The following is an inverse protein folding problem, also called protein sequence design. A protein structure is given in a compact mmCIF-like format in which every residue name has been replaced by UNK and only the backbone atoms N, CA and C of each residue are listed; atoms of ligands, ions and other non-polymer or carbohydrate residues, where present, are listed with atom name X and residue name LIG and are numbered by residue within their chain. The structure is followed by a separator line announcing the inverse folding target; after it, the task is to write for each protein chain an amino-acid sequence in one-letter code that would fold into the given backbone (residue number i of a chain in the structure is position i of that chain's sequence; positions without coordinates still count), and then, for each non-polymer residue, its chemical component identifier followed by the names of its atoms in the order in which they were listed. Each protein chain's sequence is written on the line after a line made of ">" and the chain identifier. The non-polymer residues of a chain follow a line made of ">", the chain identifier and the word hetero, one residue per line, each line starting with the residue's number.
data_IF_276587462717
#
_entry.id   IF_276587462717
#
_cell.length_a   1.000
_cell.length_b   1.000
_cell.length_c   1.000
_cell.angle_alpha   90.00
_cell.angle_beta   90.00
_cell.angle_gamma   90.00
#
_symmetry.space_group_name_H-M   'P 1'
#
loop_
_entity.id
_entity.type
_entity.pdbx_description
1 polymer ?
#
# COMPACT_ATOMS: atom_id res chain seq x y z
N UNK A 1 11.20 -23.19 19.69
CA UNK A 1 9.68 -22.10 19.50
C UNK A 1 9.34 -21.08 20.13
N UNK A 2 9.05 -20.26 20.11
CA UNK A 2 8.69 -18.55 21.11
C UNK A 2 7.31 -19.12 22.05
N UNK A 3 7.94 -18.21 22.66
CA UNK A 3 6.53 -17.74 24.12
C UNK A 3 5.81 -17.19 23.91
N UNK A 4 5.67 -16.14 23.17
CA UNK A 4 5.59 -15.44 23.03
C UNK A 4 4.00 -15.68 21.96
N UNK A 5 2.35 -14.52 23.00
CA UNK A 5 1.65 -15.32 22.57
C UNK A 5 0.25 -13.93 22.60
N UNK A 6 -0.54 -14.05 22.18
CA UNK A 6 -2.00 -13.43 21.87
C UNK A 6 -2.82 -14.40 21.88
N UNK A 7 -3.36 -14.10 23.48
CA UNK A 7 -4.90 -14.69 23.83
C UNK A 7 -5.98 -13.81 23.61
N UNK A 8 -6.95 -14.10 22.82
CA UNK A 8 -8.30 -13.37 22.36
C UNK A 8 -9.36 -13.69 23.25
N UNK A 9 -10.20 -13.20 24.76
CA UNK A 9 -11.06 -14.11 24.71
C UNK A 9 -12.33 -13.07 24.83
N UNK A 10 -13.29 -13.50 23.62
CA UNK A 10 -14.95 -12.84 23.76
C UNK A 10 -16.02 -13.18 24.56
N UNK A 11 -16.60 -12.69 24.79
CA UNK A 11 -17.59 -13.82 25.94
C UNK A 11 -19.07 -13.01 25.66
N UNK A 12 -19.39 -14.09 25.13
CA UNK A 12 -21.08 -14.24 24.69
C UNK A 12 -22.09 -13.44 25.86
N UNK A 13 -22.41 -12.28 24.88
CA UNK A 13 -22.87 -11.03 25.65
C UNK A 13 -25.03 -11.73 25.54
N UNK A 14 -25.24 -12.12 26.86
CA UNK A 14 -26.50 -12.27 27.07
C UNK A 14 -27.26 -11.88 28.64
N UNK A 15 -28.08 -12.03 28.98
CA UNK A 15 -29.18 -10.88 30.00
C UNK A 15 -28.30 -11.76 31.04
N UNK A 16 -27.96 -12.35 31.62
CA UNK A 16 -27.35 -13.73 32.73
C UNK A 16 -25.69 -13.40 32.53
N UNK A 17 -25.08 -12.91 31.64
CA UNK A 17 -23.35 -12.29 31.53
C UNK A 17 -23.75 -10.89 32.00
N UNK A 18 -24.63 -10.27 31.52
CA UNK A 18 -24.77 -8.56 31.81
C UNK A 18 -25.14 -9.17 33.37
N UNK A 19 -25.55 -9.64 34.05
CA UNK A 19 -25.75 -9.44 35.27
C UNK A 19 -24.92 -9.46 36.22
N UNK A 20 -23.45 -10.78 35.67
CA UNK A 20 -22.61 -11.27 36.34
C UNK A 20 -21.74 -10.25 36.48
N UNK A 21 -21.22 -9.91 35.26
CA UNK A 21 -20.40 -8.64 34.42
C UNK A 21 -19.84 -7.61 35.05
N UNK A 22 -19.97 -6.95 35.47
CA UNK A 22 -19.70 -5.30 36.00
C UNK A 22 -19.43 -4.91 34.27
N UNK A 23 -18.28 -4.90 33.73
CA UNK A 23 -17.34 -4.80 32.41
C UNK A 23 -18.79 -4.61 31.19
N UNK A 24 -19.54 -5.44 31.43
CA UNK A 24 -20.75 -5.84 30.07
C UNK A 24 -21.76 -4.90 30.80
N UNK A 25 -21.86 -3.84 31.37
CA UNK A 25 -22.86 -2.90 31.83
C UNK A 25 -22.65 -1.63 31.92
N UNK A 26 -21.34 -1.41 31.09
CA UNK A 26 -20.76 -0.13 30.99
C UNK A 26 -21.62 0.58 29.45
N UNK A 27 -21.89 1.73 29.40
CA UNK A 27 -22.46 2.58 27.86
C UNK A 27 -21.97 1.73 27.02
N UNK A 28 -20.67 1.30 26.92
CA UNK A 28 -20.22 0.69 25.39
C UNK A 28 -19.79 -0.64 26.26
N UNK A 29 -20.09 -1.46 26.63
CA UNK A 29 -19.79 -3.16 26.92
C UNK A 29 -18.47 -3.53 26.19
N UNK A 30 -17.34 -3.94 27.76
CA UNK A 30 -15.92 -4.67 27.09
C UNK A 30 -16.59 -6.29 27.13
N UNK A 31 -16.20 -6.53 25.67
CA UNK A 31 -17.24 -8.11 25.99
C UNK A 31 -15.85 -8.72 25.74
N UNK A 32 -14.18 -8.22 25.30
CA UNK A 32 -13.18 -8.95 25.01
C UNK A 32 -12.43 -8.70 26.23
N UNK A 33 -11.60 -10.06 26.94
CA UNK A 33 -10.23 -9.73 27.44
C UNK A 33 -9.34 -10.15 26.25
N UNK A 34 -8.27 -9.06 25.99
CA UNK A 34 -7.17 -9.42 25.12
C UNK A 34 -6.00 -9.62 26.66
N UNK A 35 -4.96 -10.60 26.05
CA UNK A 35 -3.88 -10.73 27.24
C UNK A 35 -2.71 -10.95 26.16
N UNK A 36 -1.73 -10.09 26.24
CA UNK A 36 -0.52 -10.55 25.36
C UNK A 36 0.82 -10.65 26.37
N UNK A 37 0.91 -12.08 25.84
CA UNK A 37 2.05 -12.28 26.57
C UNK A 37 3.68 -12.01 25.66
N UNK A 38 4.59 -11.30 25.89
CA UNK A 38 5.59 -10.63 24.66
C UNK A 38 7.14 -11.51 25.54
N UNK A 39 6.41 -12.37 26.07
CA UNK A 39 8.23 -13.47 26.22
C UNK A 39 8.96 -14.10 25.71
N UNK A 40 9.80 -13.47 24.37
CA UNK A 40 10.48 -14.00 23.21
C UNK A 40 11.71 -14.76 23.68
N UNK A 41 11.72 -16.08 23.38
CA UNK A 41 12.93 -16.76 23.34
C UNK A 41 13.99 -17.33 22.33
N UNK A 42 14.06 -15.74 21.19
CA UNK A 42 14.71 -15.26 20.27
C UNK A 42 14.85 -14.19 20.09
N UNK A 43 15.78 -13.46 19.52
CA UNK A 43 16.17 -12.32 18.99
C UNK A 43 15.10 -11.48 18.00
N UNK A 44 14.18 -10.23 18.76
CA UNK A 44 13.68 -9.65 17.50
C UNK A 44 14.14 -9.05 16.79
N UNK A 45 15.84 -8.83 16.64
CA UNK A 45 16.21 -8.24 15.87
C UNK A 45 16.56 -8.79 14.97
N UNK A 46 16.55 -10.20 14.59
CA UNK A 46 16.68 -10.79 13.47
C UNK A 46 16.38 -10.11 12.31
N UNK A 47 16.93 -10.18 11.22
CA UNK A 47 16.46 -10.02 9.55
C UNK A 47 14.71 -10.50 9.52
N UNK A 48 14.64 -12.04 9.73
CA UNK A 48 13.54 -12.25 9.78
C UNK A 48 11.93 -11.38 10.32
N UNK A 49 12.29 -11.61 11.53
CA UNK A 49 11.80 -10.50 12.38
C UNK A 49 11.64 -9.02 12.01
N UNK A 50 12.79 -7.97 11.56
CA UNK A 50 12.68 -7.14 11.45
C UNK A 50 11.51 -7.02 9.92
N UNK A 51 11.99 -8.03 8.79
CA UNK A 51 11.19 -7.95 7.59
C UNK A 51 9.59 -8.06 7.73
N UNK A 52 9.19 -8.49 9.09
CA UNK A 52 7.79 -8.38 9.11
C UNK A 52 7.16 -6.97 9.70
N UNK A 53 7.94 -5.89 10.20
CA UNK A 53 7.68 -5.00 10.52
C UNK A 53 6.51 -4.16 9.54
N UNK A 54 5.36 -3.17 10.23
CA UNK A 54 4.35 -2.41 9.10
C UNK A 54 5.47 -1.51 8.87
N UNK A 55 5.29 -1.47 7.36
CA UNK A 55 5.48 -0.04 6.34
C UNK A 55 4.83 0.99 7.54
N UNK A 56 6.18 2.12 7.74
CA UNK A 56 5.75 3.45 8.62
C UNK A 56 4.79 4.47 7.74
N UNK A 57 4.41 5.28 8.14
CA UNK A 57 3.51 6.11 6.95
C UNK A 57 4.27 7.27 6.72
N UNK A 58 5.93 7.43 7.30
CA UNK A 58 6.95 7.98 6.26
C UNK A 58 7.43 7.64 5.25
N UNK A 59 7.12 6.46 5.39
CA UNK A 59 7.52 5.04 4.14
C UNK A 59 6.35 5.07 3.34
N UNK A 60 5.48 4.96 3.57
CA UNK A 60 4.28 5.03 2.57
C UNK A 60 4.24 6.10 1.85
N UNK A 61 4.02 7.61 2.50
CA UNK A 61 4.33 8.78 1.87
C UNK A 61 5.52 8.63 0.74
N UNK A 62 6.32 8.27 1.04
CA UNK A 62 7.54 8.10 0.04
C UNK A 62 7.19 7.73 -1.14
N UNK A 63 6.48 6.59 -1.12
CA UNK A 63 6.01 5.55 -1.85
C UNK A 63 5.14 6.19 -3.13
N UNK A 64 4.12 6.96 -2.11
CA UNK A 64 3.36 7.64 -2.43
C UNK A 64 3.84 9.09 -3.46
N UNK A 65 4.91 9.41 -3.01
CA UNK A 65 5.96 10.42 -3.93
C UNK A 65 6.24 9.64 -5.39
N UNK A 66 6.78 8.25 -5.05
CA UNK A 66 7.31 7.64 -6.47
C UNK A 66 6.28 7.11 -7.30
N UNK A 67 4.90 7.22 -6.77
CA UNK A 67 3.74 6.75 -7.97
C UNK A 67 3.09 8.07 -8.18
N UNK A 68 3.23 9.26 -7.87
CA UNK A 68 2.61 10.80 -8.25
C UNK A 68 3.62 10.79 -9.27
N UNK A 69 5.19 10.81 -8.78
CA UNK A 69 6.20 10.95 -10.38
C UNK A 69 5.73 9.77 -11.56
N UNK A 70 5.29 8.76 -11.45
CA UNK A 70 4.73 7.98 -12.41
C UNK A 70 5.29 7.09 -12.40
N UNK A 71 6.15 6.15 -11.18
CA UNK A 71 6.87 4.57 -11.44
C UNK A 71 5.80 4.22 -10.83
N UNK A 72 5.98 2.71 -11.75
CA UNK A 72 5.37 1.65 -11.48
C UNK A 72 5.99 1.15 -9.96
N UNK A 73 5.26 -0.15 -9.19
CA UNK A 73 5.50 -0.69 -8.46
C UNK A 73 7.19 -1.24 -8.65
N UNK A 74 7.96 -1.79 -9.96
CA UNK A 74 8.52 -2.14 -9.44
C UNK A 74 9.92 -1.47 -9.99
N UNK A 75 9.91 -0.04 -9.96
CA UNK A 75 10.73 0.41 -10.64
C UNK A 75 10.65 1.67 -8.94
N UNK A 76 9.92 2.40 -8.29
CA UNK A 76 9.70 2.48 -7.25
C UNK A 76 10.18 1.63 -5.86
N UNK A 77 10.34 -0.06 -5.85
CA UNK A 77 10.84 -0.44 -5.10
C UNK A 77 12.66 -0.31 -5.61
N UNK A 78 12.90 -0.47 -6.84
CA UNK A 78 14.08 -0.46 -6.95
C UNK A 78 15.16 0.55 -6.75
N UNK A 79 14.44 1.98 -6.52
CA UNK A 79 14.93 3.24 -6.88
C UNK A 79 14.89 3.22 -5.12
N UNK A 80 14.09 3.10 -4.19
CA UNK A 80 14.09 2.93 -2.95
C UNK A 80 15.20 2.11 -2.33
N UNK A 81 15.11 0.98 -3.20
CA UNK A 81 16.27 -0.37 -2.35
C UNK A 81 17.73 0.53 -2.62
N UNK A 82 17.91 1.21 -3.90
CA UNK A 82 19.08 1.64 -4.05
C UNK A 82 19.45 2.89 -3.36
N UNK A 83 18.54 3.42 -2.83
CA UNK A 83 18.62 4.64 -2.07
C UNK A 83 18.86 4.51 -0.41
N UNK A 84 18.53 3.23 0.36
CA UNK A 84 18.59 2.10 0.99
C UNK A 84 19.90 2.23 1.49
N UNK A 85 20.52 1.10 0.00
CA UNK A 85 21.90 0.34 -0.16
C UNK A 85 23.10 1.65 -0.17
N UNK A 86 23.07 3.13 0.06
CA UNK A 86 24.12 3.82 0.08
C UNK A 86 23.93 4.56 1.36
N UNK A 87 22.77 4.69 2.32
CA UNK A 87 23.19 5.25 3.56
C UNK A 87 23.73 4.33 4.63
N UNK A 88 24.32 5.09 5.37
CA UNK A 88 24.88 4.19 6.61
C UNK A 88 23.96 3.04 7.59
N UNK A 89 24.56 2.00 7.71
CA UNK A 89 23.17 0.69 7.61
C UNK A 89 22.25 0.25 6.87
N UNK A 90 23.00 0.68 5.27
CA UNK A 90 21.84 0.22 4.50
C UNK A 90 21.77 -1.63 4.31
N UNK A 91 22.27 -2.43 4.76
CA UNK A 91 21.69 -3.85 4.90
C UNK A 91 20.57 -3.88 6.02
N UNK A 92 21.03 -3.18 6.82
CA UNK A 92 19.82 -3.38 8.06
C UNK A 92 18.37 -2.62 7.75
N UNK A 93 18.68 -1.43 6.93
CA UNK A 93 17.71 -1.01 6.23
C UNK A 93 17.18 -1.92 5.27
N UNK A 94 17.47 -2.48 4.81
CA UNK A 94 16.88 -3.17 3.21
C UNK A 94 16.11 -4.68 4.16
N UNK A 95 16.58 -5.01 5.07
CA UNK A 95 16.10 -5.78 5.97
C UNK A 95 14.72 -5.73 6.99
N UNK A 96 14.73 -4.24 6.89
CA UNK A 96 13.57 -4.23 7.94
C UNK A 96 12.41 -3.21 7.21
N UNK A 97 11.52 -4.44 7.40
CA UNK A 97 9.63 -3.93 6.76
C UNK A 97 9.04 -3.16 7.10
N UNK A 98 9.61 -2.35 8.12
CA UNK A 98 9.29 -0.64 7.83
C UNK A 98 9.46 0.14 7.49
N UNK A 99 11.01 0.14 6.91
CA UNK A 99 12.06 1.11 5.88
C UNK A 99 11.29 0.57 4.50
N UNK A 100 12.06 -0.78 4.31
CA UNK A 100 11.22 -1.29 3.17
C UNK A 100 10.73 -2.48 3.46
N UNK A 101 9.70 -1.53 2.63
CA UNK A 101 8.13 -2.74 2.70
C UNK A 101 7.97 -3.93 1.76
N UNK A 102 7.91 -5.01 2.17
CA UNK A 102 7.29 -6.37 1.46
C UNK A 102 7.06 -5.42 -0.11
N UNK A 103 7.09 -6.43 -1.20
CA UNK A 103 6.60 -6.29 -2.25
C UNK A 103 4.83 -5.88 -2.60
N UNK A 104 3.82 -7.24 -1.69
CA UNK A 104 2.82 -6.92 -1.11
C UNK A 104 2.18 -5.75 -0.82
N UNK A 105 3.22 -5.26 0.09
CA UNK A 105 2.59 -3.97 0.83
C UNK A 105 2.33 -2.95 0.06
N UNK A 106 4.00 -2.22 -1.29
CA UNK A 106 3.37 -2.01 -1.85
C UNK A 106 2.84 -1.83 -2.66
N UNK A 107 2.13 -3.50 -3.38
CA UNK A 107 1.40 -3.34 -4.38
C UNK A 107 0.13 -2.88 -3.90
N UNK A 108 -0.07 -3.22 -2.77
CA UNK A 108 -1.40 -3.08 -2.08
C UNK A 108 -1.97 -1.58 -1.72
N UNK A 109 -0.49 -0.58 -1.67
CA UNK A 109 -0.67 0.85 -1.58
C UNK A 109 -1.21 1.54 -2.66
N UNK A 110 0.26 0.58 -3.65
CA UNK A 110 -0.47 1.48 -4.90
C UNK A 110 -1.63 0.94 -5.65
N UNK A 111 -2.46 0.15 -5.19
CA UNK A 111 -3.69 -0.18 -5.81
C UNK A 111 -4.46 0.83 -4.96
N UNK A 112 -4.57 0.76 -3.84
CA UNK A 112 -5.65 1.92 -3.11
C UNK A 112 -4.94 3.41 -3.62
N UNK A 113 -3.89 3.58 -3.88
CA UNK A 113 -3.18 5.15 -4.34
C UNK A 113 -3.83 5.16 -6.01
N UNK A 114 -4.25 4.53 -6.67
CA UNK A 114 -4.52 4.17 -7.97
C UNK A 114 -6.41 4.17 -7.79
N UNK A 115 -6.96 3.70 -6.57
CA UNK A 115 -8.17 3.63 -6.95
C UNK A 115 -8.22 5.14 -6.11
N UNK A 116 -8.00 5.84 -5.25
CA UNK A 116 -8.05 6.78 -4.85
C UNK A 116 -7.91 8.20 -5.81
N UNK A 117 -6.90 7.77 -6.71
CA UNK A 117 -6.62 9.00 -7.55
C UNK A 117 -7.07 9.40 -8.68
N UNK A 118 -8.05 7.78 -9.47
CA UNK A 118 -7.91 7.65 -10.62
C UNK A 118 -9.14 6.55 -10.43
N UNK A 119 -10.20 6.22 -9.40
CA UNK A 119 -11.45 5.56 -9.41
C UNK A 119 -11.17 4.05 -10.10
N UNK A 120 -9.96 3.41 -9.79
CA UNK A 120 -10.23 2.20 -9.36
C UNK A 120 -10.57 1.10 -10.49
N UNK A 121 -11.32 2.22 -11.67
CA UNK A 121 -11.57 0.56 -12.93
C UNK A 121 -10.03 1.08 -14.01
N UNK A 122 -10.34 0.34 -15.37
CA UNK A 122 -9.97 0.71 -16.42
C UNK A 122 -10.01 2.37 -16.84
N UNK A 123 -8.77 2.85 -16.83
CA UNK A 123 -8.87 4.48 -17.05
C UNK A 123 -8.35 4.56 -18.58
N UNK A 124 -9.28 5.03 -19.19
CA UNK A 124 -8.99 5.73 -20.79
C UNK A 124 -7.76 6.88 -20.50
N UNK A 125 -6.65 6.58 -20.62
CA UNK A 125 -5.51 7.15 -20.41
C UNK A 125 -5.69 8.93 -20.93
N UNK A 126 -6.73 9.17 -22.16
CA UNK A 126 -6.89 10.39 -22.96
C UNK A 126 -7.87 11.04 -22.34
N UNK A 127 -9.00 10.29 -22.21
CA UNK A 127 -9.87 11.24 -21.19
C UNK A 127 -9.39 11.34 -19.90
N UNK A 128 -8.49 10.61 -19.03
CA UNK A 128 -7.89 11.40 -17.78
C UNK A 128 -6.58 12.72 -18.04
N UNK A 129 -5.95 12.39 -18.92
CA UNK A 129 -5.07 13.35 -19.26
C UNK A 129 -5.94 14.57 -20.21
N UNK A 130 -6.84 14.10 -20.85
CA UNK A 130 -7.52 15.64 -20.59
C UNK A 130 -8.27 16.19 -19.58
N UNK A 131 -8.79 15.44 -18.38
CA UNK A 131 -9.24 15.95 -17.26
C UNK A 131 -8.41 16.32 -16.53
N UNK A 132 -6.97 16.26 -16.69
CA UNK A 132 -6.45 16.85 -16.06
C UNK A 132 -5.28 18.23 -16.83
N UNK A 133 -5.79 18.21 -18.03
CA UNK A 133 -5.03 19.52 -18.29
C UNK A 133 -5.04 20.92 -17.95
N UNK A 134 -6.10 21.33 -17.56
CA UNK A 134 -5.58 22.57 -16.42
C UNK A 134 -4.66 22.69 -15.42
N UNK A 135 -4.46 21.08 -14.68
CA UNK A 135 -3.45 21.39 -13.62
C UNK A 135 -2.21 21.27 -14.21
N UNK A 136 -1.96 20.60 -15.24
CA UNK A 136 -0.66 20.47 -16.07
C UNK A 136 -0.38 21.81 -16.68
N UNK A 137 -1.27 22.98 -17.14
CA UNK A 137 -1.19 24.01 -17.30
C UNK A 137 -0.77 25.11 -16.50
N UNK A 138 -1.54 25.08 -15.71
CA UNK A 138 -0.93 25.85 -14.03
C UNK A 138 0.48 25.44 -13.22
N UNK A 139 1.24 24.43 -14.23
CA UNK A 139 2.14 24.13 -13.70
C UNK A 139 3.39 24.18 -15.11
N UNK A 140 3.04 24.71 -15.51
CA UNK A 140 3.79 25.47 -17.25
C UNK A 140 3.82 24.47 -18.08
N UNK A 141 3.28 23.05 -17.68
CA UNK A 141 3.73 21.95 -18.64
C UNK A 141 2.96 22.14 -20.12
N UNK A 142 3.37 22.16 -20.99
CA UNK A 142 2.68 22.15 -22.72
C UNK A 142 2.41 20.60 -22.91
N UNK A 143 1.11 20.29 -23.45
CA UNK A 143 0.74 19.34 -24.00
C UNK A 143 0.62 19.23 -25.45
N UNK A 144 0.99 18.27 -26.59
CA UNK A 144 0.29 17.95 -27.67
C UNK A 144 -0.20 16.90 -28.19
N UNK A 145 -1.73 16.81 -27.70
CA UNK A 145 -2.59 16.03 -28.84
C UNK A 145 -2.43 15.82 -30.26
N UNK A 146 -2.10 14.84 -30.74
CA UNK A 146 -1.99 14.54 -32.30
C UNK A 146 -3.20 13.12 -32.29
N UNK A 147 -4.28 13.36 -33.07
CA UNK A 147 -5.36 11.74 -33.40
C UNK A 147 -4.75 12.11 -34.68
N UNK A 148 -3.81 10.53 -34.91
CA UNK A 148 -3.80 10.18 -36.16
C UNK A 148 -5.07 9.19 -36.75
N UNK A 149 -5.70 9.90 -37.94
CA UNK A 149 -6.92 8.97 -38.42
C UNK A 149 -6.17 8.22 -39.19
N UNK A 150 -6.17 7.02 -39.15
CA UNK A 150 -6.23 5.26 -40.32
C UNK A 150 -7.38 6.08 -41.24
N UNK A 151 -6.79 6.83 -42.49
CA UNK A 151 -7.77 6.29 -43.83
C UNK A 151 -7.54 5.16 -43.87
N UNK A 152 -8.75 4.23 -43.91
CA UNK A 152 -8.82 2.40 -44.37
C UNK A 152 -8.49 2.85 -46.11
N UNK A 153 -7.56 2.50 -46.19
CA UNK A 153 -6.72 2.39 -47.59
C UNK A 153 -7.42 1.41 -48.68
N UNK A 154 -8.24 1.94 -49.20
CA UNK A 154 -8.73 1.16 -50.77
C UNK A 154 -7.86 0.10 -50.92
N UNK A 155 -8.63 -1.15 -50.59
CA UNK A 155 -7.66 -2.36 -51.39
C UNK A 155 -8.77 -2.33 -52.75
N UNK A 156 -7.93 -1.81 -53.69
CA UNK A 156 -8.32 -1.73 -55.04
C UNK A 156 -7.25 -3.13 -55.61
N UNK A 157 -7.96 -4.26 -55.87
CA UNK A 157 -7.88 -5.38 -56.70
C UNK A 157 -6.61 -6.30 -56.75
N UNK A 158 -6.39 -7.24 -56.33
CA UNK A 158 -5.85 -8.17 -57.66
C UNK A 158 -7.09 -9.55 -57.61
N UNK A 159 -7.88 -9.59 -58.58
CA UNK A 159 -8.89 -10.40 -58.74
C UNK A 159 -8.18 -11.86 -59.77
N UNK A 160 -7.66 -12.91 -59.73
CA UNK A 160 -7.08 -14.08 -60.76
C UNK A 160 -5.63 -13.46 -61.30
#
# INVERSE_FOLDING_TARGET
>A
MCMARLDIKIKLVTKSTKKKDPYLRLPVPLVAVIRIDGRHTHSLESADALRLLRGTASTRETFIGYFNDGMGIGEARKLHESKLCVQENGLMLLANGAINPLARTVQHWHCVWRATSFGGGAIDPLAKLEQKAPLYAAQGTMRIISHEQLTLGSRLGIAL
#
